data_IF_730426909912
#
_entry.id   IF_730426909912
#
_cell.length_a   1.000
_cell.length_b   1.000
_cell.length_c   1.000
_cell.angle_alpha   90.00
_cell.angle_beta   90.00
_cell.angle_gamma   90.00
#
_symmetry.space_group_name_H-M   'P 1'
#
loop_
_entity.id
_entity.type
_entity.pdbx_description
1 polymer ?
#
# COMPACT_ATOMS: atom_id res chain seq x y z
N UNK A 1 2.02 25.09 -13.59
CA UNK A 1 2.46 24.27 -13.61
C UNK A 1 1.96 23.01 -12.74
N UNK A 2 0.88 23.83 -12.35
CA UNK A 2 -0.02 22.87 -11.39
C UNK A 2 -1.50 22.69 -12.28
N UNK A 3 -1.74 21.62 -13.18
CA UNK A 3 -3.14 21.73 -13.74
C UNK A 3 -4.01 20.87 -12.52
N UNK A 4 -5.30 21.09 -13.01
CA UNK A 4 -6.19 20.40 -12.43
C UNK A 4 -5.87 18.89 -12.05
N UNK A 5 -5.13 18.20 -13.07
CA UNK A 5 -4.96 16.59 -13.09
C UNK A 5 -3.56 16.45 -11.70
N UNK A 6 -2.73 17.14 -11.68
CA UNK A 6 -2.26 17.46 -10.38
C UNK A 6 -2.71 17.86 -9.33
N UNK A 7 -3.28 18.98 -9.04
CA UNK A 7 -3.45 19.63 -8.05
C UNK A 7 -4.57 18.79 -7.07
N UNK A 8 -5.53 18.02 -7.39
CA UNK A 8 -6.78 17.71 -6.92
C UNK A 8 -6.73 16.00 -6.18
N UNK A 9 -6.04 15.36 -6.94
CA UNK A 9 -5.40 14.12 -6.56
C UNK A 9 -4.39 14.67 -5.23
N UNK A 10 -3.54 15.42 -5.41
CA UNK A 10 -2.62 15.22 -4.17
C UNK A 10 -2.66 16.07 -3.22
N UNK A 11 -3.69 17.48 -3.65
CA UNK A 11 -4.47 17.87 -2.42
C UNK A 11 -5.74 16.99 -1.63
N UNK A 12 -6.49 16.45 -2.22
CA UNK A 12 -7.06 15.15 -1.41
C UNK A 12 -6.43 14.28 -0.69
N UNK A 13 -5.21 13.67 -1.19
CA UNK A 13 -4.28 12.99 -0.62
C UNK A 13 -3.68 13.27 0.43
N UNK A 14 -3.32 14.48 0.56
CA UNK A 14 -2.86 14.99 1.95
C UNK A 14 -3.72 15.69 2.75
N UNK A 15 -5.09 15.95 2.31
CA UNK A 15 -6.25 16.46 3.50
C UNK A 15 -6.53 14.90 4.06
N UNK A 16 -6.51 13.99 3.28
CA UNK A 16 -6.94 12.72 3.89
C UNK A 16 -6.00 12.22 4.86
N UNK A 17 -4.44 12.47 4.77
CA UNK A 17 -3.39 11.73 5.39
C UNK A 17 -3.75 13.08 6.65
N UNK A 18 -3.55 14.20 6.92
CA UNK A 18 -4.02 15.35 7.92
C UNK A 18 -4.66 14.90 8.60
N UNK A 19 -6.02 14.59 8.35
CA UNK A 19 -7.42 13.76 8.55
C UNK A 19 -7.08 12.65 9.68
N UNK A 20 -6.75 11.42 8.56
CA UNK A 20 -6.02 10.25 9.35
C UNK A 20 -4.90 10.47 10.87
N UNK A 21 -3.95 11.15 10.70
CA UNK A 21 -3.09 11.78 11.27
C UNK A 21 -3.87 11.98 12.73
N UNK A 22 -4.38 13.03 12.43
CA UNK A 22 -5.37 13.42 13.66
C UNK A 22 -6.07 12.46 14.11
N UNK A 23 -6.55 11.75 13.76
CA UNK A 23 -7.99 10.41 14.08
C UNK A 23 -6.88 9.39 14.97
N UNK A 24 -5.96 9.17 14.44
CA UNK A 24 -4.70 8.26 15.28
C UNK A 24 -3.93 8.65 16.15
N UNK A 25 -4.01 9.77 16.57
CA UNK A 25 -3.12 10.56 17.22
C UNK A 25 -3.06 10.10 19.02
N UNK A 26 -4.03 9.32 18.96
CA UNK A 26 -4.05 8.86 20.99
C UNK A 26 -3.58 7.52 20.52
N UNK A 27 -3.64 6.48 19.61
CA UNK A 27 -2.72 5.77 19.38
C UNK A 27 -1.82 5.42 19.30
N UNK A 28 -1.51 6.61 18.57
CA UNK A 28 0.31 6.66 17.95
C UNK A 28 1.04 7.08 19.10
N UNK A 29 0.43 8.07 19.91
CA UNK A 29 0.93 8.80 21.37
C UNK A 29 1.18 7.44 22.75
N UNK A 30 0.08 6.73 22.69
CA UNK A 30 -0.05 5.51 23.83
C UNK A 30 1.15 4.57 23.16
N UNK A 31 1.60 4.09 22.24
CA UNK A 31 2.45 3.09 21.17
C UNK A 31 3.87 3.14 21.51
N UNK A 32 4.80 2.33 21.68
CA UNK A 32 5.65 1.63 21.31
C UNK A 32 6.92 1.39 20.81
N UNK A 33 7.83 1.75 20.15
CA UNK A 33 8.53 1.43 19.36
C UNK A 33 8.10 0.76 18.01
N UNK A 34 7.64 -0.01 17.27
CA UNK A 34 7.24 -0.72 16.16
C UNK A 34 5.37 -0.51 16.00
N UNK A 35 5.04 -0.95 17.21
CA UNK A 35 3.72 -0.29 17.41
C UNK A 35 3.00 1.26 17.11
N UNK A 36 3.89 2.07 17.15
CA UNK A 36 3.91 3.77 16.47
C UNK A 36 3.49 3.61 14.90
N UNK A 37 4.55 2.99 14.04
CA UNK A 37 4.26 2.99 12.72
C UNK A 37 3.37 1.99 12.28
N UNK A 38 3.17 0.70 12.95
CA UNK A 38 2.19 0.14 12.38
C UNK A 38 0.42 0.87 13.13
N UNK A 39 0.00 1.72 13.75
CA UNK A 39 -1.16 2.52 13.48
C UNK A 39 -1.23 3.03 12.32
N UNK A 40 -0.05 3.67 11.91
CA UNK A 40 0.06 4.82 10.98
C UNK A 40 -0.62 4.04 9.58
N UNK A 41 -0.88 2.52 9.60
CA UNK A 41 -1.12 1.53 8.31
C UNK A 41 -2.24 2.10 7.55
N UNK A 42 -3.48 2.41 8.34
CA UNK A 42 -4.88 2.86 8.08
C UNK A 42 -4.68 4.50 7.20
N UNK A 43 -3.80 4.81 7.88
CA UNK A 43 -3.68 6.35 8.01
C UNK A 43 -3.03 6.45 6.27
N UNK A 44 -2.36 5.78 6.20
CA UNK A 44 -1.27 5.65 4.73
C UNK A 44 -2.43 5.05 3.53
N UNK A 45 -3.00 3.80 3.74
CA UNK A 45 -4.09 3.77 3.00
C UNK A 45 -4.96 4.64 2.83
N UNK A 46 -5.85 5.25 3.48
CA UNK A 46 -6.42 5.97 3.42
C UNK A 46 -6.26 7.22 2.25
N UNK A 47 -4.67 7.87 3.02
CA UNK A 47 -4.71 9.17 2.36
C UNK A 47 -4.06 8.73 0.53
N UNK A 48 -3.47 7.24 0.07
CA UNK A 48 -3.01 6.94 -1.11
C UNK A 48 -4.72 6.64 -1.88
N UNK A 49 -5.69 6.09 -1.13
CA UNK A 49 -7.17 5.39 -1.83
C UNK A 49 -7.64 7.86 -2.33
N UNK A 50 -7.57 8.54 -1.13
CA UNK A 50 -8.39 9.66 -1.42
C UNK A 50 -7.76 10.30 -2.70
N UNK A 51 -6.20 10.34 -3.04
CA UNK A 51 -5.71 10.73 -4.14
C UNK A 51 -5.90 9.81 -5.35
N UNK A 52 -5.84 8.34 -5.40
CA UNK A 52 -6.26 7.83 -6.30
C UNK A 52 -7.90 8.14 -7.06
N UNK A 53 -8.45 7.83 -5.52
CA UNK A 53 -9.84 8.64 -6.04
C UNK A 53 -10.65 9.60 -6.92
N UNK A 54 -9.56 10.72 -6.38
CA UNK A 54 -9.53 12.10 -7.10
C UNK A 54 -8.86 12.04 -8.35
N UNK A 55 -7.76 11.49 -8.66
CA UNK A 55 -7.17 10.96 -9.90
C UNK A 55 -8.15 10.63 -11.03
N UNK A 56 -9.04 9.17 -10.28
CA UNK A 56 -10.20 8.66 -11.70
C UNK A 56 -10.98 9.91 -11.69
N UNK A 57 -11.33 10.88 -10.80
CA UNK A 57 -12.45 11.91 -11.22
C UNK A 57 -11.84 12.89 -12.20
N UNK A 58 -10.80 13.44 -12.05
CA UNK A 58 -10.22 14.54 -13.24
C UNK A 58 -9.03 13.02 -14.36
N UNK A 59 -9.43 12.36 -14.52
CA UNK A 59 -9.03 11.48 -15.13
C UNK A 59 -9.68 10.57 -15.99
N UNK A 60 -11.37 10.65 -16.34
CA UNK A 60 -12.38 9.48 -17.18
C UNK A 60 -11.79 9.47 -18.08
N UNK A 61 -11.51 10.30 -18.80
CA UNK A 61 -11.28 10.28 -20.52
C UNK A 61 -10.17 8.90 -20.62
N UNK A 62 -9.10 9.25 -19.76
CA UNK A 62 -7.50 8.43 -20.24
C UNK A 62 -7.77 6.87 -19.29
N UNK A 63 -8.79 7.31 -18.66
CA UNK A 63 -8.92 5.57 -17.74
C UNK A 63 -10.48 5.23 -17.71
N UNK A 64 -11.24 5.95 -19.15
CA UNK A 64 -12.11 4.54 -19.37
C UNK A 64 -11.32 3.85 -20.68
N UNK A 65 -10.63 3.80 -21.49
CA UNK A 65 -10.35 2.66 -22.23
C UNK A 65 -9.33 1.58 -21.57
N UNK A 66 -8.97 1.76 -20.24
CA UNK A 66 -8.73 0.72 -19.57
C UNK A 66 -9.68 -0.19 -18.86
N UNK A 67 -10.80 -0.04 -18.73
CA UNK A 67 -11.78 -0.94 -18.68
C UNK A 67 -12.26 -1.98 -19.57
N UNK A 68 -12.16 -3.20 -19.27
CA UNK A 68 -12.48 -4.32 -19.92
C UNK A 68 -13.57 -4.19 -21.19
N UNK A 69 -13.23 -4.25 -22.42
CA UNK A 69 -13.91 -4.05 -23.61
C UNK A 69 -15.57 -4.44 -23.30
N UNK A 70 -15.60 -5.67 -22.75
CA UNK A 70 -16.64 -6.11 -23.04
C UNK A 70 -17.86 -5.85 -21.71
N UNK A 71 -17.51 -4.69 -20.62
CA UNK A 71 -18.25 -4.10 -19.86
C UNK A 71 -18.92 -2.56 -20.13
N UNK A 72 -20.18 -2.98 -20.52
CA UNK A 72 -20.55 -1.05 -21.13
C UNK A 72 -20.38 -0.22 -20.06
N UNK A 73 -20.65 1.09 -20.53
CA UNK A 73 -20.63 2.22 -19.75
C UNK A 73 -19.64 2.27 -18.78
N UNK A 74 -17.91 2.58 -19.95
CA UNK A 74 -17.09 2.87 -19.14
C UNK A 74 -16.67 3.95 -18.29
N UNK A 75 -16.70 4.80 -18.47
CA UNK A 75 -16.78 6.39 -17.89
C UNK A 75 -17.40 6.44 -16.15
N UNK A 76 -18.80 5.31 -16.54
CA UNK A 76 -19.90 5.25 -15.28
C UNK A 76 -18.86 4.47 -14.04
N UNK A 77 -17.89 3.34 -14.60
CA UNK A 77 -17.44 2.22 -13.82
C UNK A 77 -15.99 3.37 -13.27
N UNK A 78 -15.30 4.00 -14.00
CA UNK A 78 -13.95 4.54 -13.44
C UNK A 78 -14.85 6.17 -12.84
N UNK A 79 -16.07 6.89 -12.50
CA UNK A 79 -16.43 7.51 -11.94
C UNK A 79 -17.00 6.32 -10.19
N UNK A 80 -17.35 5.49 -10.55
CA UNK A 80 -18.14 4.72 -9.96
C UNK A 80 -16.88 4.31 -8.27
N UNK A 81 -15.76 3.67 -9.39
CA UNK A 81 -14.56 3.24 -8.49
C UNK A 81 -13.86 4.58 -7.91
N UNK A 82 -13.98 6.09 -8.52
CA UNK A 82 -12.73 6.88 -7.81
C UNK A 82 -13.86 7.38 -6.84
N UNK A 83 -15.09 7.10 -6.61
CA UNK A 83 -16.17 7.37 -5.60
C UNK A 83 -15.89 6.39 -4.40
N UNK A 84 -15.99 5.25 -4.87
CA UNK A 84 -15.87 3.65 -3.72
C UNK A 84 -14.34 4.05 -3.21
N UNK A 85 -13.21 4.50 -4.02
CA UNK A 85 -11.77 4.66 -3.35
C UNK A 85 -12.28 5.79 -2.21
N UNK A 86 -13.04 6.93 -2.70
CA UNK A 86 -12.67 8.29 -1.89
C UNK A 86 -13.54 8.22 -0.73
N UNK A 87 -14.85 6.62 -0.72
CA UNK A 87 -15.65 6.60 0.27
C UNK A 87 -14.84 5.91 1.58
N UNK A 88 -13.71 4.76 0.88
CA UNK A 88 -12.80 4.14 1.69
C UNK A 88 -12.22 4.69 2.53
N UNK A 89 -11.17 5.63 1.79
CA UNK A 89 -10.25 6.36 2.50
C UNK A 89 -10.61 7.00 3.14
N UNK A 90 -12.21 7.53 3.03
CA UNK A 90 -12.92 8.49 4.44
C UNK A 90 -13.53 8.14 5.56
N UNK A 91 -13.91 6.89 5.34
CA UNK A 91 -13.78 5.62 6.06
C UNK A 91 -12.61 5.35 7.12
N UNK A 92 -11.57 5.14 6.56
CA UNK A 92 -10.37 4.32 7.09
C UNK A 92 -9.69 5.89 7.81
N UNK A 93 -9.66 6.71 7.54
CA UNK A 93 -8.91 8.39 7.95
C UNK A 93 -10.02 8.61 9.38
N UNK A 94 -11.48 8.27 9.31
CA UNK A 94 -12.22 8.54 10.29
C UNK A 94 -12.67 7.52 11.53
N UNK A 95 -11.67 6.53 11.06
CA UNK A 95 -11.64 5.12 11.62
C UNK A 95 -13.49 4.76 12.18
N UNK A 96 -14.46 4.61 11.02
CA UNK A 96 -15.20 4.40 11.06
C UNK A 96 -16.03 3.47 10.17
N UNK A 97 -16.75 2.50 9.98
CA UNK A 97 -16.56 1.15 9.12
C UNK A 97 -15.87 0.63 8.52
N UNK A 98 -14.79 0.76 9.43
CA UNK A 98 -13.21 0.27 8.98
C UNK A 98 -13.25 -1.13 8.16
N UNK A 99 -14.17 -2.22 9.12
CA UNK A 99 -13.51 -3.66 8.76
C UNK A 99 -14.54 -3.77 7.20
N UNK A 100 -15.81 -2.80 7.25
CA UNK A 100 -16.72 -2.91 5.88
C UNK A 100 -16.19 -2.27 4.82
N UNK A 101 -15.72 -0.90 4.95
CA UNK A 101 -14.76 -0.46 3.51
C UNK A 101 -13.25 -1.72 3.51
N UNK A 102 -12.73 -1.96 4.65
CA UNK A 102 -11.55 -2.98 4.03
C UNK A 102 -11.99 -3.92 3.15
N UNK A 103 -13.60 -4.90 3.61
CA UNK A 103 -13.39 -5.80 3.47
C UNK A 103 -13.92 -5.20 1.19
N UNK A 104 -14.88 -4.75 1.25
CA UNK A 104 -15.28 -3.93 -0.12
C UNK A 104 -14.39 -3.68 -0.91
N UNK A 105 -13.50 -2.68 -0.59
CA UNK A 105 -11.78 -2.49 -1.12
C UNK A 105 -10.98 -3.51 -1.54
N UNK A 106 -10.93 -4.96 -0.49
CA UNK A 106 -10.01 -6.14 -0.85
C UNK A 106 -10.82 -6.68 -1.92
N UNK A 107 -12.71 -7.17 -1.84
CA UNK A 107 -13.17 -7.36 -2.87
C UNK A 107 -13.12 -6.44 -4.56
N UNK A 108 -12.71 -5.41 -4.36
CA UNK A 108 -12.81 -4.41 -5.51
C UNK A 108 -11.44 -4.95 -6.16
N UNK A 109 -10.50 -5.26 -5.41
CA UNK A 109 -8.99 -5.17 -6.18
C UNK A 109 -9.24 -6.85 -6.38
N UNK A 110 -9.76 -7.46 -5.77
CA UNK A 110 -9.88 -8.79 -6.38
C UNK A 110 -10.30 -8.95 -7.98
N UNK A 111 -11.37 -8.29 -8.07
CA UNK A 111 -12.30 -8.09 -9.28
C UNK A 111 -11.19 -7.57 -10.33
N UNK A 112 -10.60 -5.86 -9.83
CA UNK A 112 -9.38 -6.08 -11.28
C UNK A 112 -8.56 -7.12 -11.67
N UNK A 113 -7.60 -7.76 -10.59
CA UNK A 113 -7.23 -8.69 -10.41
C UNK A 113 -7.61 -9.88 -11.76
N UNK A 114 -8.78 -10.35 -10.75
CA UNK A 114 -9.22 -11.22 -11.99
C UNK A 114 -10.02 -11.01 -13.33
N UNK A 115 -10.26 -9.63 -13.46
CA UNK A 115 -11.10 -9.13 -14.38
C UNK A 115 -9.75 -8.17 -15.54
N UNK A 116 -8.45 -7.91 -15.16
CA UNK A 116 -7.48 -6.73 -15.75
C UNK A 116 -6.76 -7.27 -15.71
N UNK A 117 -5.90 -7.63 -14.38
CA UNK A 117 -4.24 -8.08 -14.04
C UNK A 117 -3.94 -9.42 -14.72
N UNK A 118 -4.65 -10.46 -14.46
CA UNK A 118 -4.64 -11.53 -14.66
C UNK A 118 -4.92 -11.84 -15.87
N UNK A 119 -5.95 -11.66 -17.00
CA UNK A 119 -5.95 -11.60 -18.36
C UNK A 119 -4.66 -10.64 -19.10
N UNK A 120 -4.33 -9.46 -18.48
CA UNK A 120 -2.98 -8.45 -18.51
C UNK A 120 -1.69 -9.43 -18.73
N UNK A 121 -1.26 -9.86 -17.33
CA UNK A 121 -0.61 -10.91 -17.53
C UNK A 121 -0.45 -12.06 -18.65
N UNK A 122 -1.47 -12.87 -18.92
CA UNK A 122 -1.53 -14.03 -19.49
C UNK A 122 -1.67 -13.97 -20.50
N UNK A 123 -1.77 -12.41 -21.19
CA UNK A 123 -1.71 -11.91 -23.13
C UNK A 123 -0.20 -11.63 -23.25
N UNK A 124 0.42 -11.58 -22.11
CA UNK A 124 2.31 -11.02 -22.37
C UNK A 124 2.97 -11.60 -21.42
N UNK A 125 3.34 -13.20 -21.34
CA UNK A 125 3.48 -13.89 -20.33
C UNK A 125 4.88 -13.52 -20.13
N UNK A 126 5.66 -12.62 -21.09
CA UNK A 126 7.35 -12.25 -20.59
C UNK A 126 7.09 -11.11 -19.97
N UNK A 127 6.52 -10.39 -19.89
CA UNK A 127 6.37 -8.56 -19.40
C UNK A 127 6.38 -9.59 -18.07
N UNK A 128 7.43 -9.04 -17.28
CA UNK A 128 7.79 -8.71 -16.64
C UNK A 128 7.08 -7.57 -15.10
N UNK A 129 6.39 -6.50 -15.82
CA UNK A 129 5.77 -5.41 -15.31
C UNK A 129 4.28 -6.20 -15.06
N UNK A 130 3.63 -6.52 -15.93
CA UNK A 130 2.40 -7.32 -16.18
C UNK A 130 2.45 -8.04 -14.59
N UNK A 131 3.61 -8.65 -14.93
CA UNK A 131 3.20 -9.85 -13.35
C UNK A 131 3.56 -9.11 -11.64
N UNK A 132 4.44 -7.67 -12.01
CA UNK A 132 4.65 -7.03 -10.68
C UNK A 132 2.67 -6.40 -10.52
N UNK A 133 2.95 -5.67 -11.20
CA UNK A 133 0.97 -5.10 -10.97
C UNK A 133 0.14 -6.08 -10.80
N UNK A 134 -0.20 -7.35 -11.40
CA UNK A 134 -0.72 -8.25 -10.70
C UNK A 134 -0.66 -8.51 -9.29
N UNK A 135 0.49 -8.49 -9.16
CA UNK A 135 0.92 -8.82 -7.37
C UNK A 135 0.84 -7.84 -6.49
N UNK A 136 0.94 -6.54 -6.89
CA UNK A 136 0.70 -5.15 -6.49
C UNK A 136 -0.65 -5.44 -6.09
N UNK A 137 -1.89 -5.14 -7.39
CA UNK A 137 -3.00 -5.04 -7.31
C UNK A 137 -3.65 -6.89 -5.63
N UNK A 138 -2.78 -7.68 -6.13
CA UNK A 138 -3.48 -8.80 -5.54
C UNK A 138 -3.21 -8.19 -3.71
N UNK A 139 -1.90 -7.73 -3.50
CA UNK A 139 -1.52 -7.12 -2.19
C UNK A 139 -2.44 -5.91 -1.39
N UNK A 140 -2.60 -5.09 -2.83
CA UNK A 140 -3.31 -3.83 -2.49
C UNK A 140 -4.98 -4.85 -1.44
N UNK A 141 -4.79 -5.49 -2.17
CA UNK A 141 -6.46 -6.78 -1.16
C UNK A 141 -5.93 -7.08 -0.30
N UNK A 142 -4.63 -7.49 -0.23
CA UNK A 142 -4.64 -8.40 0.91
C UNK A 142 -4.35 -7.65 2.26
N UNK A 143 -3.86 -6.88 1.69
CA UNK A 143 -3.53 -5.25 3.33
C UNK A 143 -4.79 -5.30 4.21
N UNK A 144 -5.41 -4.61 3.67
CA UNK A 144 -7.21 -4.24 4.05
C UNK A 144 -8.03 -5.64 3.95
N UNK A 145 -8.29 -6.90 3.38
CA UNK A 145 -8.38 -7.90 3.57
C UNK A 145 -8.18 -8.35 5.57
N UNK A 146 -6.56 -8.68 5.66
CA UNK A 146 -6.35 -8.85 6.80
C UNK A 146 -6.66 -7.73 7.93
N UNK A 147 -6.68 -7.03 8.00
CA UNK A 147 -7.54 -5.63 8.78
C UNK A 147 -8.64 -5.99 9.13
N UNK A 148 -9.65 -6.08 8.08
CA UNK A 148 -10.85 -6.61 8.16
C UNK A 148 -11.13 -7.57 8.97
N UNK A 149 -10.13 -8.94 8.76
CA UNK A 149 -10.43 -10.40 9.61
C UNK A 149 -9.84 -9.95 10.64
N UNK A 150 -9.17 -9.27 11.27
CA UNK A 150 -8.71 -9.04 12.07
C UNK A 150 -9.85 -7.93 13.70
N UNK A 151 -10.91 -7.42 13.05
CA UNK A 151 -11.64 -7.00 13.51
C UNK A 151 -12.92 -7.91 13.70
N UNK A 152 -13.73 -7.65 14.73
CA UNK A 152 -15.33 -8.40 14.60
C UNK A 152 -15.98 -8.79 13.78
N UNK A 153 -16.44 -9.53 13.16
CA UNK A 153 -16.37 -10.88 13.47
C UNK A 153 -14.73 -10.86 12.93
N UNK A 154 -14.36 -11.49 13.79
CA UNK A 154 -12.72 -12.22 13.28
C UNK A 154 -12.97 -13.70 12.50
N UNK A 155 -12.15 -13.12 10.96
CA UNK A 155 -11.72 -14.22 10.31
C UNK A 155 -10.59 -14.60 9.99
N UNK A 156 -10.00 -15.77 10.63
CA UNK A 156 -8.61 -15.68 10.86
C UNK A 156 -7.90 -16.47 8.83
N UNK A 157 -9.20 -17.04 8.44
CA UNK A 157 -8.95 -16.81 6.79
C UNK A 157 -8.74 -16.23 5.96
N UNK A 158 -9.24 -15.21 6.57
CA UNK A 158 -8.96 -13.84 5.60
C UNK A 158 -7.36 -13.55 5.90
N UNK A 159 -6.88 -13.29 7.42
CA UNK A 159 -5.77 -13.01 7.85
C UNK A 159 -4.41 -14.02 6.89
N UNK A 160 -4.87 -15.65 7.23
CA UNK A 160 -3.73 -16.27 6.67
C UNK A 160 -4.33 -16.36 4.95
N UNK A 161 -5.02 -15.92 4.11
CA UNK A 161 -4.67 -15.87 2.68
C UNK A 161 -4.28 -14.65 2.47
N UNK A 162 -4.08 -13.40 3.21
CA UNK A 162 -3.54 -12.26 3.03
C UNK A 162 -2.09 -12.11 3.80
N UNK A 163 -1.29 -13.35 4.18
CA UNK A 163 -0.27 -13.24 4.77
C UNK A 163 0.36 -14.33 3.38
N UNK A 164 -0.03 -15.47 3.02
CA UNK A 164 0.14 -16.32 1.96
C UNK A 164 0.68 -15.28 0.60
N UNK A 165 -0.20 -14.60 0.23
CA UNK A 165 -0.37 -13.52 -0.74
C UNK A 165 0.80 -12.84 -0.94
N UNK A 166 0.80 -12.35 0.30
CA UNK A 166 1.81 -11.11 0.93
C UNK A 166 3.53 -12.01 0.13
N UNK A 167 3.39 -12.87 1.14
CA UNK A 167 5.00 -13.63 1.11
C UNK A 167 4.91 -13.69 -0.17
N UNK A 168 4.38 -14.31 -1.09
CA UNK A 168 4.51 -14.64 -2.47
C UNK A 168 4.82 -13.29 -3.26
N UNK A 169 4.04 -12.36 -3.13
CA UNK A 169 4.74 -11.58 -3.88
C UNK A 169 5.91 -10.36 -3.22
N UNK A 170 6.23 -10.92 -1.85
CA UNK A 170 7.93 -9.97 -1.41
C UNK A 170 8.83 -10.64 -1.95
N UNK A 171 8.61 -12.60 -1.77
CA UNK A 171 9.77 -13.15 -2.68
C UNK A 171 9.48 -12.75 -3.96
N UNK A 172 8.58 -12.53 -4.87
CA UNK A 172 9.40 -12.23 -6.00
C UNK A 172 9.11 -10.86 -6.09
N UNK A 173 8.95 -9.56 -5.50
CA UNK A 173 9.70 -8.67 -5.75
C UNK A 173 11.59 -8.79 -5.32
N UNK A 174 12.14 -9.58 -4.39
CA UNK A 174 12.59 -9.77 -4.26
C UNK A 174 13.43 -10.37 -5.33
N UNK A 175 12.99 -11.18 -5.70
CA UNK A 175 13.78 -12.02 -7.13
C UNK A 175 14.36 -10.62 -7.91
N UNK A 176 13.02 -9.76 -8.37
CA UNK A 176 13.04 -8.57 -9.31
C UNK A 176 13.71 -7.44 -9.39
N UNK A 177 13.76 -7.16 -7.74
CA UNK A 177 15.09 -6.35 -7.10
C UNK A 177 16.58 -6.74 -7.70
N UNK A 178 16.55 -7.90 -7.39
CA UNK A 178 18.28 -8.90 -7.86
C UNK A 178 18.42 -8.97 -9.04
N UNK A 179 17.01 -9.36 -9.89
CA UNK A 179 17.57 -9.34 -11.61
C UNK A 179 17.43 -7.39 -12.12
N UNK A 180 17.31 -6.62 -11.88
CA UNK A 180 17.01 -5.40 -12.09
C UNK A 180 17.41 -4.50 -11.27
N UNK A 181 18.58 -4.86 -10.55
CA UNK A 181 18.99 -3.06 -9.29
C UNK A 181 18.80 -1.96 -10.09
N UNK A 182 18.74 -1.80 -11.48
CA UNK A 182 18.59 -0.34 -11.70
C UNK A 182 17.36 0.36 -11.55
N UNK A 183 16.18 -0.80 -11.38
CA UNK A 183 14.99 0.03 -11.00
C UNK A 183 14.69 0.69 -9.57
N UNK A 184 13.91 1.82 -9.68
CA UNK A 184 13.36 2.26 -8.09
C UNK A 184 13.31 1.50 -7.18
N UNK A 185 13.79 1.06 -5.97
CA UNK A 185 13.44 0.60 -4.87
C UNK A 185 11.97 0.41 -4.64
N UNK A 186 11.38 -0.31 -4.22
CA UNK A 186 9.95 -0.68 -3.74
C UNK A 186 9.27 -2.08 -4.73
N UNK A 187 8.27 -1.00 -5.37
CA UNK A 187 7.53 -2.25 -6.18
C UNK A 187 7.99 -1.77 -7.17
N UNK A 188 8.33 -3.19 -8.24
CA UNK A 188 9.83 -3.33 -8.88
C UNK A 188 8.95 -2.45 -10.62
N UNK A 189 8.61 -1.58 -10.66
CA UNK A 189 8.35 -0.99 -12.37
C UNK A 189 8.65 -0.68 -12.58
N UNK A 190 8.24 0.51 -13.73
CA UNK A 190 9.51 0.72 -15.57
C UNK A 190 10.76 1.74 -14.76
N UNK A 191 9.93 2.63 -13.37
CA UNK A 191 11.23 3.29 -13.46
C UNK A 191 12.30 2.91 -12.94
N UNK A 192 13.11 3.75 -13.40
CA UNK A 192 14.71 3.98 -12.97
C UNK A 192 15.09 4.41 -11.70
N UNK A 193 15.74 4.11 -10.76
CA UNK A 193 16.37 4.84 -9.66
C UNK A 193 17.26 5.96 -10.29
N UNK A 194 16.72 7.35 -10.23
CA UNK A 194 17.03 8.60 -9.96
C UNK A 194 18.94 8.54 -10.14
N UNK A 195 19.11 9.52 -10.69
CA UNK A 195 20.72 9.70 -11.32
C UNK A 195 21.24 10.77 -9.39
N UNK A 196 20.80 11.20 -8.73
CA UNK A 196 20.69 11.72 -7.72
C UNK A 196 20.70 10.91 -6.51
N UNK A 197 19.94 9.64 -6.64
CA UNK A 197 20.13 8.08 -5.94
C UNK A 197 21.59 7.66 -5.81
N UNK A 198 22.34 7.85 -4.92
CA UNK A 198 23.46 7.02 -5.62
C UNK A 198 23.59 6.32 -5.08
N UNK A 199 24.30 5.14 -5.33
CA UNK A 199 24.46 3.70 -6.07
C UNK A 199 22.88 2.77 -5.80
N UNK A 200 22.43 2.56 -6.22
CA UNK A 200 21.21 2.69 -6.98
C UNK A 200 20.83 0.56 -6.72
N UNK A 201 22.36 0.13 -6.82
CA UNK A 201 22.54 -1.45 -6.87
C UNK A 201 22.30 -1.69 -5.34
N UNK A 202 22.59 -0.70 -4.33
CA UNK A 202 22.65 -1.47 -3.40
C UNK A 202 21.54 -0.87 -2.43
N UNK A 203 20.75 0.51 -2.78
CA UNK A 203 19.22 0.59 -2.60
C UNK A 203 17.89 -0.74 -2.88
N UNK A 204 18.60 -1.53 -4.24
CA UNK A 204 17.85 -2.44 -4.77
C UNK A 204 18.35 -3.48 -3.86
N UNK A 205 19.05 -4.35 -3.65
CA UNK A 205 19.80 -5.19 -2.73
C UNK A 205 19.60 -5.17 -1.57
N UNK A 206 19.34 -3.81 -0.75
CA UNK A 206 18.58 -3.65 0.87
C UNK A 206 17.39 -4.37 0.77
N UNK A 207 16.15 -3.16 -0.24
CA UNK A 207 15.16 -3.80 -0.54
C UNK A 207 15.01 -5.02 -0.65
N UNK A 208 15.83 -5.47 -1.67
CA UNK A 208 15.40 -7.26 -2.15
C UNK A 208 15.58 -8.18 -0.96
N UNK A 209 16.36 -8.03 -0.02
CA UNK A 209 17.00 -8.68 1.26
C UNK A 209 15.83 -8.88 2.44
N UNK A 210 15.05 -7.46 2.81
CA UNK A 210 14.09 -6.84 3.07
C UNK A 210 12.61 -7.42 2.80
N UNK A 211 12.67 -7.63 1.83
CA UNK A 211 11.39 -8.20 0.91
C UNK A 211 11.61 -9.56 1.50
N UNK A 212 12.88 -10.44 1.09
CA UNK A 212 13.09 -11.27 1.08
C UNK A 212 12.79 -12.49 2.30
N UNK A 213 13.52 -11.50 3.22
CA UNK A 213 13.12 -11.67 4.60
C UNK A 213 11.96 -11.51 5.12
N UNK A 214 11.40 -10.55 5.18
CA UNK A 214 9.82 -10.12 5.35
C UNK A 214 9.03 -11.67 4.98
N UNK A 215 8.93 -11.61 3.53
CA UNK A 215 8.30 -12.97 2.78
C UNK A 215 8.68 -14.21 3.74
N UNK A 216 9.75 -14.87 3.17
CA UNK A 216 10.08 -15.71 4.58
C UNK A 216 9.30 -15.83 5.76
N UNK A 217 9.68 -15.01 6.36
CA UNK A 217 9.33 -14.63 7.90
C UNK A 217 7.62 -14.67 8.39
N UNK A 218 7.10 -14.15 7.29
CA UNK A 218 5.26 -14.14 7.39
C UNK A 218 5.19 -15.30 6.30
N UNK A 219 5.45 -16.06 5.46
CA UNK A 219 5.31 -17.73 5.61
C UNK A 219 5.61 -18.40 6.05
N UNK A 220 6.57 -18.32 7.01
CA UNK A 220 6.49 -19.88 7.70
C UNK A 220 6.16 -19.51 9.39
N UNK A 221 5.49 -18.59 9.71
CA UNK A 221 4.40 -17.45 10.86
C UNK A 221 5.76 -17.45 12.08
N UNK A 222 7.14 -16.66 11.78
CA UNK A 222 7.62 -16.64 13.05
C UNK A 222 8.28 -15.62 12.53
N UNK A 223 8.51 -14.28 13.78
CA UNK A 223 8.50 -12.85 13.87
C UNK A 223 7.92 -12.19 12.80
N UNK A 224 6.84 -12.80 12.32
CA UNK A 224 5.70 -12.19 11.04
C UNK A 224 5.36 -10.82 10.91
N UNK A 225 4.94 -10.46 12.36
CA UNK A 225 4.50 -9.03 12.89
C UNK A 225 5.28 -8.23 12.56
N UNK A 226 6.89 -8.50 13.42
CA UNK A 226 7.58 -7.60 13.24
C UNK A 226 8.05 -7.07 12.06
N UNK A 227 8.43 -8.62 11.33
CA UNK A 227 9.46 -8.29 9.90
C UNK A 227 8.39 -7.38 8.71
N UNK A 228 6.93 -7.72 9.15
CA UNK A 228 5.99 -7.11 8.12
C UNK A 228 6.17 -5.29 8.90
N UNK A 229 6.24 -4.98 9.95
CA UNK A 229 6.04 -3.90 10.72
C UNK A 229 7.79 -2.96 9.68
N UNK A 230 8.94 -3.40 10.56
CA UNK A 230 10.15 -3.53 9.63
C UNK A 230 9.82 -2.83 8.15
N UNK A 231 9.45 -3.80 7.91
CA UNK A 231 9.17 -3.71 5.60
C UNK A 231 8.41 -2.33 5.49
N UNK A 232 7.24 -1.93 6.28
CA UNK A 232 6.30 -1.07 6.25
C UNK A 232 7.42 0.22 6.43
N UNK A 233 8.09 -0.22 7.65
CA UNK A 233 8.79 1.45 7.90
C UNK A 233 10.22 1.38 6.71
N UNK A 234 10.72 0.45 6.29
CA UNK A 234 11.64 0.44 5.11
C UNK A 234 10.33 1.34 3.42
N UNK A 235 9.27 1.62 3.79
CA UNK A 235 8.69 1.46 2.32
C UNK A 235 8.28 3.16 2.86
N UNK A 236 7.86 3.17 3.50
CA UNK A 236 7.81 4.58 4.42
C UNK A 236 8.91 5.65 4.10
N UNK A 237 10.09 5.01 4.25
CA UNK A 237 11.64 5.29 4.20
C UNK A 237 11.74 5.88 2.86
N UNK A 238 11.73 4.83 1.87
CA UNK A 238 11.54 4.99 0.23
C UNK A 238 10.77 6.13 -0.04
N UNK A 239 9.64 6.09 0.40
CA UNK A 239 8.78 7.09 0.01
C UNK A 239 8.96 8.77 0.44
N UNK A 240 9.96 8.70 1.36
CA UNK A 240 10.21 10.43 2.04
C UNK A 240 11.50 10.69 1.19
N UNK A 241 12.02 9.28 1.21
CA UNK A 241 14.05 9.60 0.59
C UNK A 241 14.02 9.70 -0.44
N UNK A 242 13.23 8.72 -1.24
CA UNK A 242 13.34 8.54 -2.37
C UNK A 242 11.87 9.19 -3.50
N UNK A 243 10.99 9.00 -3.26
CA UNK A 243 10.07 9.00 -4.30
C UNK A 243 9.27 10.37 -4.13
N UNK A 244 9.26 11.17 -2.53
CA UNK A 244 9.41 12.42 -2.38
C UNK A 244 9.79 13.65 -3.19
N UNK A 245 10.70 13.61 -3.33
CA UNK A 245 12.50 14.27 -3.90
C UNK A 245 11.92 14.20 -5.63
N UNK A 246 11.55 12.77 -5.72
CA UNK A 246 11.48 12.88 -7.60
C UNK A 246 10.52 13.64 -7.92
N UNK A 247 9.65 14.68 -7.30
CA UNK A 247 9.02 15.65 -7.63
C UNK A 247 9.67 17.33 -7.39
N UNK A 248 11.38 17.12 -7.32
CA UNK A 248 12.01 18.31 -7.29
C UNK A 248 12.32 18.36 -8.94
N UNK A 249 13.21 17.36 -9.97
CA UNK A 249 13.20 17.60 -10.85
C UNK A 249 12.53 17.39 -11.78
N UNK A 250 10.77 17.44 -11.81
CA UNK A 250 9.98 17.22 -12.45
C UNK A 250 9.37 18.15 -12.93
N UNK A 251 9.66 18.64 -14.51
CA UNK A 251 9.61 20.13 -14.91
C UNK A 251 8.77 20.16 -15.97
N UNK A 252 7.74 18.99 -16.26
CA UNK A 252 6.68 18.69 -17.07
C UNK A 252 5.29 17.91 -16.53
N UNK A 253 4.01 18.15 -16.91
CA UNK A 253 2.78 18.22 -16.50
C UNK A 253 3.17 16.07 -16.18
N UNK A 254 3.44 15.47 -17.49
CA UNK A 254 3.69 14.06 -16.95
C UNK A 254 4.59 13.48 -16.13
N UNK A 255 5.82 14.30 -15.93
CA UNK A 255 6.61 13.83 -14.83
C UNK A 255 6.08 14.02 -13.43
N UNK A 256 5.27 15.01 -13.67
CA UNK A 256 4.88 15.84 -12.05
C UNK A 256 3.37 14.58 -11.68
N UNK A 257 3.03 14.09 -11.85
CA UNK A 257 1.82 12.99 -12.45
C UNK A 257 2.53 11.70 -12.29
N UNK A 258 3.72 10.98 -12.71
CA UNK A 258 4.59 9.86 -12.65
C UNK A 258 5.20 9.86 -11.19
N UNK A 259 5.66 11.27 -10.83
CA UNK A 259 6.00 10.94 -9.59
C UNK A 259 5.21 11.02 -8.30
N UNK A 260 3.98 12.00 -8.44
CA UNK A 260 3.34 11.51 -7.37
C UNK A 260 2.58 10.29 -7.59
N UNK A 261 1.77 9.48 -8.76
CA UNK A 261 1.60 8.33 -8.38
C UNK A 261 2.29 7.27 -7.69
N UNK A 262 4.18 7.62 -8.12
CA UNK A 262 4.67 6.42 -7.22
C UNK A 262 5.53 6.66 -6.15
N UNK A 263 4.60 7.60 -5.55
CA UNK A 263 4.97 8.40 -4.30
C UNK A 263 3.83 7.77 -3.49
N UNK A 264 2.03 8.40 -3.97
CA UNK A 264 0.79 7.21 -3.34
C UNK A 264 1.16 5.65 -3.32
N UNK A 265 1.55 5.61 -4.45
CA UNK A 265 1.52 4.10 -4.80
C UNK A 265 2.42 2.96 -3.57
N UNK A 266 3.68 3.85 -3.30
CA UNK A 266 4.77 3.41 -2.19
C UNK A 266 3.69 3.36 -0.77
N UNK A 267 3.35 4.41 -0.82
CA UNK A 267 2.30 4.96 0.56
C UNK A 267 1.61 3.67 0.86
N UNK A 268 0.44 3.88 0.01
CA UNK A 268 -0.33 2.42 -0.53
C UNK A 268 -0.17 1.60 0.37
N UNK A 269 1.31 0.75 -0.78
CA UNK A 269 2.01 -0.88 -0.61
C UNK A 269 2.85 -0.37 1.35
N UNK A 270 3.04 0.53 1.48
CA UNK A 270 3.34 0.98 3.02
C UNK A 270 2.45 0.52 3.86
N UNK A 271 1.41 1.31 3.78
CA UNK A 271 0.21 1.07 4.52
C UNK A 271 -0.73 0.01 4.69
N UNK A 272 -0.48 -0.89 3.58
CA UNK A 272 -1.15 -2.31 3.58
C UNK A 272 -0.41 -3.09 4.20
N UNK A 273 0.71 -3.20 4.18
CA UNK A 273 2.18 -3.85 4.94
C UNK A 273 1.51 -4.08 6.32
N UNK A 274 1.74 -2.61 6.44
CA UNK A 274 0.87 -1.68 8.72
C UNK A 274 0.01 -2.34 8.91
N UNK A 275 -1.18 -2.68 7.99
CA UNK A 275 -2.33 -2.92 8.11
C UNK A 275 -2.19 -4.79 8.23
N UNK A 276 -1.59 -5.30 7.36
CA UNK A 276 -1.08 -6.89 7.47
C UNK A 276 -0.13 -7.25 8.86
N UNK A 277 0.76 -6.29 9.04
CA UNK A 277 1.27 -6.52 10.53
C UNK A 277 0.45 -6.34 11.56
N UNK A 278 -0.14 -5.43 11.92
CA UNK A 278 -1.65 -4.98 12.58
C UNK A 278 -2.77 -6.12 12.92
N UNK A 279 -2.78 -6.89 11.63
CA UNK A 279 -3.74 -7.94 12.12
C UNK A 279 -2.58 -9.07 12.39
N UNK A 280 -1.84 -9.38 12.54
CA UNK A 280 -1.22 -10.51 13.27
C UNK A 280 -0.99 -10.20 14.62
N UNK A 281 -0.48 -11.49 15.35
CA UNK A 281 -1.19 -11.51 16.45
C UNK A 281 0.63 -10.95 17.02
N UNK A 282 0.22 -9.85 18.31
CA UNK A 282 1.47 -10.02 19.40
C UNK A 282 2.08 -11.44 19.91
N UNK A 283 3.01 -10.76 19.97
CA UNK A 283 4.15 -12.07 20.63
C UNK A 283 3.77 -11.78 22.42
N UNK A 284 3.50 -13.12 22.79
CA UNK A 284 3.06 -13.53 24.06
C UNK A 284 3.76 -12.79 24.90
N UNK A 285 5.07 -12.49 25.26
CA UNK A 285 5.92 -11.73 26.06
C UNK A 285 6.12 -10.20 25.90
N UNK A 286 5.25 -9.42 24.70
CA UNK A 286 5.45 -8.11 24.65
C UNK A 286 3.82 -7.79 25.10
N UNK A 287 2.83 -8.61 25.13
CA UNK A 287 1.51 -8.34 25.99
C UNK A 287 1.66 -8.44 27.31
N UNK A 288 2.21 -8.87 28.12
CA UNK A 288 2.63 -9.52 29.54
C UNK A 288 3.31 -8.15 29.70
N UNK A 289 4.54 -7.28 29.19
CA UNK A 289 4.72 -6.28 29.24
C UNK A 289 4.27 -4.61 29.22
N UNK A 290 3.40 -4.73 28.40
CA UNK A 290 2.20 -3.43 27.80
C UNK A 290 0.85 -3.47 28.86
N UNK A 291 0.50 -5.55 29.30
CA UNK A 291 -0.02 -4.69 30.74
C UNK A 291 0.81 -4.86 32.19
N UNK A 292 1.50 -5.39 32.15
CA UNK A 292 2.61 -4.52 33.36
C UNK A 292 2.51 -3.16 33.48
N UNK A 293 3.04 -2.80 32.24
CA UNK A 293 3.04 -0.82 32.19
C UNK A 293 1.81 -0.16 32.23
N UNK A 294 0.67 -0.91 31.39
CA UNK A 294 -0.32 -0.06 32.01
C UNK A 294 -0.82 -0.15 32.92
N UNK A 295 -0.29 -1.54 34.08
CA UNK A 295 -0.47 -1.14 35.20
C UNK A 295 -0.08 -0.43 36.54
N UNK A 296 1.19 -0.34 36.18
CA UNK A 296 2.33 0.57 36.52
C UNK A 296 1.73 1.98 36.48
N UNK A 297 1.40 2.34 35.13
CA UNK A 297 0.48 3.91 35.14
C UNK A 297 -0.23 4.38 35.43
N UNK A 298 -1.40 3.25 36.56
CA UNK A 298 -2.45 3.26 36.79
C UNK A 298 -2.20 3.36 38.66
N UNK A 299 -1.09 3.35 38.87
CA UNK A 299 -0.80 3.50 40.33
C UNK A 299 0.29 4.91 40.43
#
# INVERSE_FOLDING_TARGET
MFSHYIFWPWFTGLVFLIMGLISVRGEFLAAAGLEKIMALGRVFVASALACFGAEHMVNIGPFSPMVPRWIPFHAFWVVFVGLALLAAGLSLAWNRYTRLSSMLLGVMFVIFVLTMDIPGAASNPRDRFSWTLLLRETFFAAGPLAFAGAQPPRSRILVLAARLVSAVAFVFYSIMHVLHPQNVPGVPLERLSPPWLFWPHVWATVTALLLLTAGALILVDRYARAAAAWLGFWMLLLTIIVYVPMLIPANDGRQLIEAVNYIWDTLLFCGSILMLASAMPQSTSVRVREAEAVKAARV
#
